data_IF_056597094918
#
_entry.id   IF_056597094918
#
_cell.length_a   1.000
_cell.length_b   1.000
_cell.length_c   1.000
_cell.angle_alpha   90.00
_cell.angle_beta   90.00
_cell.angle_gamma   90.00
#
_symmetry.space_group_name_H-M   'P 1'
#
loop_
_entity.id
_entity.type
_entity.pdbx_description
1 polymer ?
#
# COMPACT_ATOMS: atom_id res chain seq x y z
N UNK A 1 44.70 -61.47 16.63
CA UNK A 1 44.87 -62.36 15.91
C UNK A 1 44.08 -61.74 14.53
N UNK A 2 45.03 -61.38 13.41
CA UNK A 2 44.92 -61.04 12.05
C UNK A 2 44.13 -59.50 12.15
N UNK A 3 44.99 -58.58 11.68
CA UNK A 3 45.70 -58.04 10.52
C UNK A 3 45.78 -58.02 9.37
N UNK A 4 45.44 -57.24 8.53
CA UNK A 4 45.52 -56.84 6.77
C UNK A 4 44.78 -55.46 6.64
N UNK A 5 46.10 -54.54 6.60
CA UNK A 5 46.65 -53.80 5.93
C UNK A 5 46.07 -53.21 4.66
N UNK A 6 46.42 -52.12 4.08
CA UNK A 6 46.47 -51.40 2.75
C UNK A 6 44.89 -51.02 1.87
N UNK A 7 44.97 -50.36 1.46
CA UNK A 7 45.48 -49.39 0.75
C UNK A 7 45.26 -48.28 0.72
N UNK A 8 46.01 -46.94 0.26
CA UNK A 8 45.91 -45.64 0.04
C UNK A 8 45.48 -45.23 -1.45
N UNK A 9 44.60 -44.62 -1.91
CA UNK A 9 44.98 -44.16 -2.90
C UNK A 9 44.27 -42.53 -2.94
N UNK A 10 44.80 -41.62 -3.29
CA UNK A 10 44.67 -40.19 -3.18
C UNK A 10 44.80 -40.15 -4.69
N UNK A 11 43.81 -39.43 -4.73
CA UNK A 11 43.40 -39.22 -6.07
C UNK A 11 42.50 -37.97 -6.39
N UNK A 12 43.49 -36.49 -6.78
CA UNK A 12 43.24 -35.20 -6.56
C UNK A 12 42.33 -35.36 -8.04
N UNK A 13 41.32 -34.81 -8.33
CA UNK A 13 40.50 -34.05 -8.86
C UNK A 13 40.33 -32.73 -8.95
N UNK A 14 40.86 -31.98 -9.64
CA UNK A 14 40.54 -30.68 -9.70
C UNK A 14 39.13 -30.30 -10.68
N UNK A 15 38.25 -30.06 -9.77
CA UNK A 15 36.77 -30.11 -10.81
C UNK A 15 35.79 -28.75 -10.10
N UNK A 16 36.21 -27.65 -10.70
CA UNK A 16 35.50 -25.94 -11.04
C UNK A 16 34.34 -26.32 -10.23
N UNK A 17 34.48 -25.18 -8.98
CA UNK A 17 33.61 -24.41 -8.53
C UNK A 17 32.75 -23.72 -9.85
N UNK A 18 31.80 -24.50 -9.85
CA UNK A 18 30.36 -24.04 -10.53
C UNK A 18 29.53 -23.77 -9.51
N UNK A 19 29.67 -22.40 -9.58
CA UNK A 19 29.13 -20.81 -9.04
C UNK A 19 27.81 -21.36 -9.54
N UNK A 20 26.78 -22.15 -8.43
CA UNK A 20 25.41 -22.32 -9.06
C UNK A 20 24.89 -20.78 -8.84
N UNK A 21 24.76 -19.90 -9.73
CA UNK A 21 23.64 -19.16 -9.86
C UNK A 21 22.46 -19.58 -9.40
N UNK A 22 22.64 -19.06 -8.10
CA UNK A 22 20.92 -19.09 -7.42
C UNK A 22 20.33 -17.68 -7.44
N UNK A 23 19.70 -17.92 -9.24
CA UNK A 23 18.59 -17.24 -9.40
C UNK A 23 17.34 -17.63 -9.01
N UNK A 24 17.24 -18.40 -8.01
CA UNK A 24 15.87 -18.77 -7.60
C UNK A 24 15.06 -17.77 -7.47
N UNK A 25 14.47 -17.37 -8.71
CA UNK A 25 12.67 -16.74 -8.78
C UNK A 25 12.17 -17.14 -7.86
N UNK A 26 12.28 -16.20 -6.22
CA UNK A 26 11.18 -17.06 -5.67
C UNK A 26 9.80 -17.05 -6.37
N UNK A 27 9.51 -18.48 -6.02
CA UNK A 27 8.41 -18.99 -6.22
C UNK A 27 7.46 -18.40 -5.45
N UNK A 28 6.07 -17.93 -5.89
CA UNK A 28 5.64 -17.02 -4.63
C UNK A 28 4.57 -18.41 -4.50
N UNK A 29 5.08 -18.72 -3.25
CA UNK A 29 3.80 -19.95 -2.45
C UNK A 29 2.41 -19.65 -2.82
N UNK A 30 1.92 -20.71 -3.52
CA UNK A 30 0.74 -20.61 -3.71
C UNK A 30 -0.31 -19.86 -2.27
N UNK A 31 -1.31 -18.85 -3.35
CA UNK A 31 -2.07 -18.66 -1.99
C UNK A 31 -3.11 -18.57 -1.39
N UNK A 32 -3.07 -18.71 0.19
CA UNK A 32 -3.90 -19.04 0.90
C UNK A 32 -5.28 -18.87 0.42
N UNK A 33 -6.68 -19.13 0.79
CA UNK A 33 -7.66 -19.04 0.38
C UNK A 33 -8.07 -17.97 1.50
N UNK A 34 -7.52 -17.53 2.66
CA UNK A 34 -7.78 -15.99 3.08
C UNK A 34 -7.41 -14.90 2.60
N UNK A 35 -5.85 -15.25 1.91
CA UNK A 35 -5.54 -14.71 1.01
C UNK A 35 -5.92 -13.84 -0.70
N UNK A 36 -6.77 -15.10 -0.92
CA UNK A 36 -8.05 -14.56 -2.57
C UNK A 36 -9.01 -14.15 -1.55
N UNK A 37 -9.48 -14.47 -0.54
CA UNK A 37 -10.47 -13.82 -0.30
C UNK A 37 -10.59 -12.55 0.65
N UNK A 38 -9.51 -12.06 0.65
CA UNK A 38 -8.89 -10.70 1.36
C UNK A 38 -8.83 -9.83 -0.18
N UNK A 39 -8.18 -10.58 -1.20
CA UNK A 39 -8.50 -9.57 -2.21
C UNK A 39 -9.59 -9.47 -3.31
N UNK A 40 -10.60 -10.14 -2.82
CA UNK A 40 -11.95 -10.00 -3.05
C UNK A 40 -12.02 -8.70 -2.40
N UNK A 41 -12.12 -8.60 -1.02
CA UNK A 41 -12.45 -8.22 0.41
C UNK A 41 -11.91 -6.55 -0.47
N UNK A 42 -10.75 -6.35 -1.00
CA UNK A 42 -10.10 -4.86 -1.39
C UNK A 42 -10.52 -4.78 -2.78
N UNK A 43 -10.61 -5.39 -3.52
CA UNK A 43 -11.94 -5.50 -4.68
C UNK A 43 -13.04 -4.64 -4.23
N UNK A 44 -13.86 -5.19 -3.76
CA UNK A 44 -15.57 -4.91 -3.79
C UNK A 44 -15.16 -3.53 -2.78
N UNK A 45 -14.10 -3.42 -2.18
CA UNK A 45 -14.17 -2.14 -1.46
C UNK A 45 -13.47 -1.01 -2.21
N UNK A 46 -12.74 -0.90 -3.04
CA UNK A 46 -12.15 0.19 -4.02
C UNK A 46 -10.85 0.01 -3.29
N UNK A 47 -10.20 -0.31 -2.33
CA UNK A 47 -9.08 -0.11 -1.59
C UNK A 47 -7.64 0.14 -2.35
N UNK A 48 -7.68 -0.60 -3.69
CA UNK A 48 -6.50 -0.60 -4.74
C UNK A 48 -6.54 0.81 -4.94
N UNK A 49 -7.83 1.01 -5.62
CA UNK A 49 -8.30 2.31 -6.85
C UNK A 49 -7.81 3.65 -5.71
N UNK A 50 -8.54 4.24 -4.24
CA UNK A 50 -8.34 4.63 -3.39
C UNK A 50 -6.73 4.38 -3.09
N UNK A 51 -5.95 3.83 -3.19
CA UNK A 51 -4.68 3.75 -2.98
C UNK A 51 -3.70 4.46 -4.59
N UNK A 52 -3.99 4.30 -5.58
CA UNK A 52 -4.20 4.95 -6.76
C UNK A 52 -4.30 6.37 -6.53
N UNK A 53 -5.04 6.76 -6.73
CA UNK A 53 -5.23 8.20 -6.31
C UNK A 53 -4.59 8.72 -5.69
N UNK A 54 -4.52 8.34 -4.02
CA UNK A 54 -3.84 9.03 -3.24
C UNK A 54 -2.28 9.18 -3.59
N UNK A 55 -1.59 8.07 -4.20
CA UNK A 55 -0.58 7.77 -5.03
C UNK A 55 -0.21 9.35 -6.30
N UNK A 56 -1.64 9.26 -7.06
CA UNK A 56 -1.63 10.18 -8.28
C UNK A 56 -1.63 11.96 -7.13
N UNK A 57 -2.31 12.37 -6.24
CA UNK A 57 -2.37 13.61 -5.40
C UNK A 57 -1.10 13.77 -4.54
N UNK A 58 -0.15 12.47 -4.17
CA UNK A 58 0.93 13.11 -3.98
C UNK A 58 2.02 13.16 -5.01
N UNK A 59 2.41 12.41 -5.49
CA UNK A 59 3.11 12.71 -7.36
C UNK A 59 2.70 14.32 -7.62
N UNK A 60 1.54 14.61 -7.71
CA UNK A 60 0.59 16.26 -7.70
C UNK A 60 1.50 17.40 -6.98
N UNK A 61 1.38 16.39 -5.80
CA UNK A 61 2.23 18.11 -4.43
C UNK A 61 3.81 17.67 -4.66
N UNK A 62 3.97 17.13 -5.16
CA UNK A 62 5.43 16.51 -5.43
C UNK A 62 6.50 17.28 -6.71
N UNK A 63 5.74 17.07 -7.79
CA UNK A 63 5.59 18.19 -8.84
C UNK A 63 5.62 19.39 -8.78
N UNK A 64 4.85 20.04 -8.11
CA UNK A 64 4.33 21.56 -7.29
C UNK A 64 5.69 21.83 -7.01
N UNK A 65 6.50 20.92 -5.89
CA UNK A 65 7.74 20.88 -5.21
C UNK A 65 9.21 20.78 -5.51
N UNK A 66 8.66 20.18 -6.61
CA UNK A 66 10.30 20.15 -7.65
C UNK A 66 10.45 19.99 -9.02
N UNK A 67 10.04 21.55 -9.15
CA UNK A 67 9.22 22.13 -10.81
C UNK A 67 11.19 21.86 -11.50
N UNK A 68 12.19 21.83 -11.16
CA UNK A 68 12.99 21.05 -11.77
C UNK A 68 13.20 19.74 -12.59
N UNK A 69 12.24 18.77 -12.23
CA UNK A 69 11.96 17.35 -12.61
C UNK A 69 11.03 17.54 -14.43
N UNK A 70 11.44 16.51 -14.85
CA UNK A 70 11.19 16.71 -16.22
C UNK A 70 9.55 16.29 -16.15
N UNK A 71 8.19 16.74 -16.56
CA UNK A 71 6.95 16.04 -17.13
C UNK A 71 7.24 14.33 -17.70
N UNK A 72 7.98 14.43 -17.94
CA UNK A 72 8.22 13.02 -18.30
C UNK A 72 8.52 11.56 -17.58
N UNK A 73 9.23 12.48 -16.79
CA UNK A 73 9.37 11.49 -15.23
C UNK A 73 8.48 11.06 -14.47
N UNK A 74 7.54 12.25 -14.56
CA UNK A 74 6.18 11.76 -13.59
C UNK A 74 5.49 11.14 -14.26
N UNK A 75 5.26 11.65 -15.64
CA UNK A 75 4.10 10.50 -16.47
C UNK A 75 4.72 8.94 -16.88
N UNK A 76 6.15 8.58 -16.60
CA UNK A 76 6.97 7.49 -16.34
C UNK A 76 6.87 6.68 -15.15
N UNK A 77 6.90 7.75 -14.44
CA UNK A 77 6.69 6.83 -12.74
C UNK A 77 4.99 6.46 -12.57
N UNK A 78 3.93 7.21 -13.29
CA UNK A 78 2.74 6.87 -12.95
C UNK A 78 2.05 5.63 -13.90
N UNK A 79 2.86 5.47 -15.23
CA UNK A 79 2.64 4.27 -15.75
C UNK A 79 3.56 3.11 -14.85
N UNK A 80 4.16 3.01 -13.93
CA UNK A 80 4.63 1.82 -13.57
C UNK A 80 3.89 1.81 -11.91
N UNK A 81 2.77 2.43 -12.05
CA UNK A 81 1.90 2.42 -10.98
C UNK A 81 0.68 1.17 -11.15
N UNK A 82 0.92 -0.20 -10.43
CA UNK A 82 0.09 -0.92 -10.91
C UNK A 82 -0.47 -1.23 -9.78
N UNK A 83 -1.77 -1.10 -9.69
CA UNK A 83 -2.71 -1.44 -8.13
C UNK A 83 -2.68 -2.72 -7.84
N UNK A 84 -2.45 -3.77 -8.53
CA UNK A 84 -2.22 -5.24 -8.35
C UNK A 84 -0.78 -5.51 -7.47
N UNK A 85 -0.04 -4.64 -7.64
CA UNK A 85 1.18 -4.71 -7.11
C UNK A 85 0.86 -3.98 -5.35
N UNK A 86 0.38 -3.03 -5.83
CA UNK A 86 -0.24 -2.43 -4.02
C UNK A 86 -1.07 -3.31 -3.08
N UNK A 87 -2.07 -4.06 -4.28
CA UNK A 87 -2.48 -5.29 -3.60
C UNK A 87 -1.93 -6.42 -2.87
N UNK A 88 -1.22 -6.47 -3.63
CA UNK A 88 -0.07 -7.37 -3.38
C UNK A 88 0.43 -7.39 -1.60
N UNK A 89 1.22 -5.81 -2.12
CA UNK A 89 1.58 -5.34 -0.59
C UNK A 89 0.86 -5.55 0.66
N UNK A 90 -0.71 -5.23 -0.22
CA UNK A 90 -1.34 -4.69 1.52
C UNK A 90 -2.33 -6.66 1.76
N UNK A 91 -2.11 -7.34 0.87
CA UNK A 91 -2.64 -8.44 1.19
C UNK A 91 -2.00 -9.19 2.82
N UNK A 92 -1.00 -9.23 2.77
CA UNK A 92 -0.12 -9.62 4.12
C UNK A 92 -0.32 -8.90 5.46
N UNK A 93 -1.35 -7.16 4.93
CA UNK A 93 -1.33 -6.48 6.15
C UNK A 93 -2.70 -6.82 7.04
N UNK A 94 -3.69 -7.29 6.29
CA UNK A 94 -5.34 -7.38 6.09
C UNK A 94 -4.93 -9.45 6.77
N UNK A 95 -4.22 -10.14 6.23
CA UNK A 95 -3.87 -11.49 6.60
C UNK A 95 -3.46 -11.37 8.20
N UNK A 96 -2.34 -10.76 8.52
CA UNK A 96 -1.80 -10.70 10.14
C UNK A 96 -2.96 -9.86 11.29
N UNK A 97 -4.22 -9.07 10.44
CA UNK A 97 -5.11 -8.60 11.62
C UNK A 97 -5.98 -8.96 11.55
N UNK A 98 -6.62 -9.76 10.42
CA UNK A 98 -8.51 -10.10 10.17
C UNK A 98 -8.23 -11.46 10.23
N UNK A 99 -9.19 -12.38 10.90
CA UNK A 99 -9.39 -13.99 11.08
C UNK A 99 -9.87 -14.09 9.52
N UNK A 100 -9.89 -15.58 9.52
CA UNK A 100 -11.11 -16.01 7.91
C UNK A 100 -12.26 -15.53 8.03
N UNK A 101 -12.78 -15.80 9.20
CA UNK A 101 -14.33 -15.68 9.75
C UNK A 101 -14.40 -13.89 9.40
N UNK A 102 -13.45 -12.60 9.47
CA UNK A 102 -13.72 -11.39 9.51
C UNK A 102 -13.63 -10.94 8.59
N UNK A 103 -12.69 -11.67 7.91
CA UNK A 103 -12.68 -11.31 6.15
C UNK A 103 -14.10 -11.96 5.58
N UNK A 104 -14.69 -13.04 5.87
CA UNK A 104 -15.67 -13.59 5.35
C UNK A 104 -16.78 -12.67 5.62
N UNK A 105 -17.33 -12.27 6.66
CA UNK A 105 -18.39 -11.51 7.60
C UNK A 105 -18.37 -10.23 6.75
N UNK A 106 -17.24 -9.49 6.61
CA UNK A 106 -17.28 -8.72 5.91
C UNK A 106 -17.07 -8.37 4.25
N UNK A 107 -17.02 -9.67 3.64
CA UNK A 107 -17.20 -9.50 2.21
C UNK A 107 -18.83 -9.66 2.24
N UNK A 108 -19.54 -10.48 3.02
CA UNK A 108 -20.70 -11.14 3.48
C UNK A 108 -21.91 -9.31 2.99
N UNK A 109 -20.83 -8.35 3.85
CA UNK A 109 -21.52 -6.97 4.22
C UNK A 109 -21.68 -6.01 3.41
N UNK A 110 -20.39 -6.32 2.46
CA UNK A 110 -19.80 -5.27 1.17
C UNK A 110 -20.84 -5.59 -0.22
N UNK A 111 -20.94 -7.21 -0.06
CA UNK A 111 -21.93 -7.78 -1.19
C UNK A 111 -23.23 -7.74 -0.81
N UNK A 112 -23.59 -7.11 0.43
CA UNK A 112 -24.89 -6.82 0.49
C UNK A 112 -26.07 -5.72 -0.33
N UNK A 113 -26.60 -5.37 -0.41
CA UNK A 113 -27.48 -3.86 -1.17
C UNK A 113 -27.09 -3.19 -0.16
N UNK A 114 -26.46 -2.82 0.68
CA UNK A 114 -26.74 -1.67 1.82
C UNK A 114 -24.81 -1.36 1.75
N UNK A 115 -24.44 -2.10 2.21
CA UNK A 115 -22.68 -2.63 1.86
C UNK A 115 -22.48 -1.75 0.12
N UNK A 116 -22.78 -2.21 -0.67
CA UNK A 116 -22.85 -1.38 -2.22
C UNK A 116 -23.36 -0.52 -2.39
N UNK A 117 -24.28 0.10 -1.69
CA UNK A 117 -24.55 1.30 -1.62
C UNK A 117 -23.93 2.38 -0.96
N UNK A 118 -22.92 1.77 0.20
CA UNK A 118 -22.13 2.51 0.48
C UNK A 118 -21.06 2.90 0.28
N UNK A 119 -20.49 1.41 -0.61
CA UNK A 119 -19.48 1.53 -1.29
C UNK A 119 -18.98 2.89 -2.37
N UNK A 120 -20.29 2.83 -3.02
CA UNK A 120 -20.40 3.57 -4.24
C UNK A 120 -20.73 5.35 -3.43
N UNK A 121 -21.58 5.63 -2.64
CA UNK A 121 -21.60 6.81 -1.87
C UNK A 121 -20.58 7.74 -1.09
N UNK A 122 -19.52 6.49 -0.29
CA UNK A 122 -18.55 7.05 0.06
C UNK A 122 -17.43 7.77 -0.55
N UNK A 123 -17.21 8.29 -1.94
CA UNK A 123 -15.91 9.05 -2.35
C UNK A 123 -17.21 10.39 -2.27
N UNK A 124 -18.14 10.46 -2.23
CA UNK A 124 -19.45 11.89 -2.51
C UNK A 124 -19.03 11.96 -1.01
N UNK A 125 -19.15 11.73 0.13
CA UNK A 125 -19.24 11.64 1.47
C UNK A 125 -18.30 11.99 1.82
N UNK A 126 -16.70 11.45 1.41
CA UNK A 126 -15.73 11.79 1.61
C UNK A 126 -15.15 13.74 0.94
N UNK A 127 -16.11 13.85 0.03
CA UNK A 127 -15.59 14.94 -0.55
C UNK A 127 -16.53 15.87 -0.13
N UNK A 128 -17.68 15.70 0.21
CA UNK A 128 -18.80 16.67 1.15
C UNK A 128 -17.95 17.53 2.67
N UNK A 129 -17.60 15.97 3.61
CA UNK A 129 -17.04 15.83 4.67
C UNK A 129 -15.46 16.86 3.91
N UNK A 130 -15.18 16.84 3.72
CA UNK A 130 -13.64 17.93 3.29
C UNK A 130 -14.19 19.04 3.29
N UNK A 131 -14.93 19.39 2.45
CA UNK A 131 -15.62 20.61 2.28
C UNK A 131 -16.42 21.39 3.44
N UNK A 132 -17.12 20.78 4.46
CA UNK A 132 -17.15 21.14 5.62
C UNK A 132 -16.15 21.52 6.69
N UNK A 133 -14.60 20.42 6.35
CA UNK A 133 -14.38 20.65 7.28
C UNK A 133 -12.94 22.14 6.87
N UNK A 134 -13.17 22.28 5.51
CA UNK A 134 -12.26 23.18 5.19
C UNK A 134 -12.97 24.73 5.84
N UNK A 135 -14.68 24.81 5.35
CA UNK A 135 -14.96 25.49 6.14
C UNK A 135 -15.08 25.81 7.43
N UNK A 136 -15.07 25.38 8.20
CA UNK A 136 -14.87 25.08 9.61
C UNK A 136 -13.26 25.50 10.08
N UNK A 137 -12.20 25.15 9.04
CA UNK A 137 -11.16 25.55 9.50
C UNK A 137 -10.99 27.42 9.61
N UNK A 138 -11.62 27.82 8.33
CA UNK A 138 -11.37 28.88 8.14
C UNK A 138 -12.19 30.18 8.83
N UNK A 139 -13.25 29.58 9.38
CA UNK A 139 -14.36 30.33 10.68
C UNK A 139 -13.56 30.39 11.60
N UNK A 140 -12.88 29.32 11.99
CA UNK A 140 -12.01 29.13 13.05
C UNK A 140 -11.07 29.58 13.12
N UNK A 141 -10.00 29.91 11.94
CA UNK A 141 -8.76 30.89 11.83
C UNK A 141 -9.72 32.45 12.02
N UNK A 142 -10.45 33.00 11.71
CA UNK A 142 -10.96 34.08 11.76
C UNK A 142 -11.67 34.38 13.31
N UNK A 143 -12.01 33.74 13.98
CA UNK A 143 -12.34 33.98 15.28
C UNK A 143 -10.93 33.84 15.86
N UNK A 144 -10.08 33.29 15.93
CA UNK A 144 -8.40 33.51 16.35
C UNK A 144 -7.92 34.67 16.02
N UNK A 145 -8.00 35.26 14.70
CA UNK A 145 -7.39 36.35 14.29
C UNK A 145 -8.08 37.68 15.18
N UNK A 146 -9.60 37.50 15.25
CA UNK A 146 -9.78 38.87 16.01
C UNK A 146 -10.03 38.64 17.57
N UNK A 147 -9.73 37.31 18.04
CA UNK A 147 -9.06 37.39 19.74
C UNK A 147 -8.00 38.25 19.74
N UNK A 148 -6.83 37.81 18.87
CA UNK A 148 -5.90 38.32 18.85
C UNK A 148 -5.64 39.51 18.59
N UNK A 149 -6.35 40.33 17.52
CA UNK A 149 -6.43 41.80 17.35
C UNK A 149 -7.30 42.59 18.75
N UNK A 150 -8.31 41.93 19.71
CA UNK A 150 -8.78 42.48 20.57
C UNK A 150 -8.02 42.37 21.75
N UNK A 151 -6.74 41.57 21.50
CA UNK A 151 -5.85 41.09 23.03
C UNK A 151 -4.48 42.38 22.83
N UNK A 152 -4.05 42.64 21.45
CA UNK A 152 -3.45 43.77 21.39
C UNK A 152 -3.81 45.08 22.34
N UNK A 153 -2.98 46.16 22.67
CA UNK A 153 -2.86 47.09 23.65
C UNK A 153 -3.34 48.15 22.37
N UNK A 154 -4.07 49.42 22.42
CA UNK A 154 -3.33 50.44 21.25
C UNK A 154 -2.04 50.96 21.27
N UNK A 155 -1.83 50.88 20.23
CA UNK A 155 -0.66 51.44 19.83
C UNK A 155 -0.92 52.94 19.93
N UNK A 156 0.18 53.62 20.96
CA UNK A 156 0.43 54.76 21.18
C UNK A 156 0.93 55.29 20.46
#
# INVERSE_FOLDING_TARGET
MRIVVAAVAVLCVLGGAARADSSAAAQKAPETQKQKDIRKLLKITGSGELGTQVMSQMIGNMKKAMPQVPEKFWSDFMKEVHTDELVDLIVPVYDRNLSQGDVTELIKFYESPTGKRFVSVLPKITQESMGVGEKWGRELAMKVMTKLQQQEPPKK
#
